data_IF_230398736291
#
_entry.id   IF_230398736291
#
_cell.length_a   1.000
_cell.length_b   1.000
_cell.length_c   1.000
_cell.angle_alpha   90.00
_cell.angle_beta   90.00
_cell.angle_gamma   90.00
#
_symmetry.space_group_name_H-M   'P 1'
#
loop_
_entity.id
_entity.type
_entity.pdbx_description
1 polymer ?
#
# COMPACT_ATOMS: atom_id res chain seq x y z
N UNK A 1 -28.68 3.78 13.55
CA UNK A 1 -27.32 2.55 13.46
C UNK A 1 -27.45 1.60 14.39
N UNK A 2 -27.13 0.17 13.81
CA UNK A 2 -27.46 -0.83 15.15
C UNK A 2 -25.94 -0.34 15.90
N UNK A 3 -25.66 -0.63 17.41
CA UNK A 3 -25.12 -0.68 18.52
C UNK A 3 -23.88 -0.97 18.11
N UNK A 4 -23.99 -2.32 17.55
CA UNK A 4 -22.70 -3.30 17.24
C UNK A 4 -21.63 -2.93 16.50
N UNK A 5 -22.07 -1.63 15.88
CA UNK A 5 -20.87 -1.10 14.91
C UNK A 5 -20.06 0.10 15.16
N UNK A 6 -20.50 0.60 16.61
CA UNK A 6 -20.03 1.99 17.07
C UNK A 6 -18.47 1.85 17.42
N UNK A 7 -17.96 2.64 17.18
CA UNK A 7 -16.18 3.01 17.57
C UNK A 7 -16.29 2.70 19.05
N UNK A 8 -15.67 2.39 19.31
CA UNK A 8 -14.96 2.12 20.58
C UNK A 8 -14.70 3.58 21.17
N UNK A 9 -15.15 4.51 22.68
CA UNK A 9 -14.83 5.36 23.13
C UNK A 9 -13.13 4.87 22.79
N UNK A 10 -12.36 6.43 23.11
CA UNK A 10 -10.90 7.07 22.71
C UNK A 10 -10.61 6.84 24.32
N UNK A 11 -9.51 5.81 24.25
CA UNK A 11 -8.34 6.00 23.79
C UNK A 11 -8.42 4.73 22.97
N UNK A 12 -9.55 4.07 23.01
CA UNK A 12 -9.41 2.74 21.67
C UNK A 12 -8.20 1.86 22.23
N UNK A 13 -7.84 1.48 23.47
CA UNK A 13 -7.08 0.70 23.83
C UNK A 13 -5.04 0.18 23.30
N UNK A 14 -4.95 1.66 22.78
CA UNK A 14 -4.18 2.00 21.58
C UNK A 14 -2.92 1.54 22.68
N UNK A 15 -2.54 2.02 23.55
CA UNK A 15 -1.43 1.73 24.74
C UNK A 15 -1.24 0.82 24.76
N UNK A 16 -2.40 -0.25 25.28
CA UNK A 16 -2.20 -1.54 25.37
C UNK A 16 -2.27 -2.46 24.48
N UNK A 17 -2.94 -2.93 23.55
CA UNK A 17 -2.79 -3.52 22.39
C UNK A 17 -3.14 -2.90 21.42
N UNK A 18 -1.93 -2.15 21.01
CA UNK A 18 -1.87 -1.70 19.63
C UNK A 18 -2.57 -2.18 18.34
N UNK A 19 -2.09 -3.92 18.17
CA UNK A 19 -1.96 -4.77 17.27
C UNK A 19 -3.89 -5.74 16.99
N UNK A 20 -4.52 -5.16 18.29
CA UNK A 20 -5.82 -5.81 18.85
C UNK A 20 -6.73 -4.35 18.32
N UNK A 21 -6.27 -3.37 18.72
CA UNK A 21 -7.29 -1.90 18.47
C UNK A 21 -7.13 -2.00 16.96
N UNK A 22 -6.07 -2.34 16.19
CA UNK A 22 -6.17 -1.66 15.38
C UNK A 22 -6.92 -2.92 14.16
N UNK A 23 -7.02 -4.33 14.42
CA UNK A 23 -7.80 -5.00 14.28
C UNK A 23 -9.62 -4.65 14.23
N UNK A 24 -9.58 -4.70 15.66
CA UNK A 24 -11.13 -3.98 16.16
C UNK A 24 -11.69 -3.15 15.22
N UNK A 25 -10.78 -1.75 15.32
CA UNK A 25 -11.29 -0.25 14.34
C UNK A 25 -11.41 -0.92 12.77
N UNK A 26 -10.61 -1.69 12.16
CA UNK A 26 -10.28 -2.00 10.76
C UNK A 26 -11.48 -2.69 10.31
N UNK A 27 -11.34 -3.91 11.19
CA UNK A 27 -12.41 -5.02 10.49
C UNK A 27 -13.68 -5.24 11.21
N UNK A 28 -13.50 -4.85 12.56
CA UNK A 28 -14.80 -5.31 13.46
C UNK A 28 -15.82 -3.76 13.30
N UNK A 29 -15.02 -3.23 13.09
CA UNK A 29 -15.85 -1.60 13.35
C UNK A 29 -16.38 -0.90 11.58
N UNK A 30 -14.84 -0.84 10.82
CA UNK A 30 -15.07 -0.30 9.98
C UNK A 30 -15.74 -1.36 8.56
N UNK A 31 -14.82 -2.52 8.41
CA UNK A 31 -15.48 -3.49 7.05
C UNK A 31 -17.13 -3.82 7.27
N UNK A 32 -16.97 -4.60 8.98
CA UNK A 32 -18.46 -5.00 9.35
C UNK A 32 -19.74 -3.84 9.05
N UNK A 33 -19.31 -2.72 9.24
CA UNK A 33 -20.35 -1.75 9.33
C UNK A 33 -20.38 -1.17 7.65
N UNK A 34 -19.34 -1.48 6.75
CA UNK A 34 -19.79 -1.52 5.37
C UNK A 34 -20.54 -3.08 4.63
N UNK A 35 -20.27 -3.72 5.57
CA UNK A 35 -20.52 -5.03 5.29
C UNK A 35 -22.21 -4.80 5.21
N UNK A 36 -22.52 -4.28 6.83
CA UNK A 36 -23.95 -4.58 7.15
C UNK A 36 -25.11 -3.15 6.21
N UNK A 37 -24.26 -2.09 5.80
CA UNK A 37 -24.71 -1.12 5.00
C UNK A 37 -24.80 -1.83 3.48
N UNK A 38 -25.07 -3.23 3.19
CA UNK A 38 -24.80 -3.74 1.77
C UNK A 38 -23.12 -3.88 0.51
N UNK A 39 -22.62 -3.48 1.05
CA UNK A 39 -21.13 -3.93 0.54
C UNK A 39 -21.15 -5.13 0.75
N UNK A 40 -20.84 -5.83 -0.71
CA UNK A 40 -20.27 -7.44 -0.69
C UNK A 40 -19.88 -7.13 -2.34
N UNK A 41 -18.63 -8.22 -2.24
CA UNK A 41 -18.33 -8.60 -1.13
C UNK A 41 -17.21 -7.60 0.12
N UNK A 42 -16.49 -8.30 1.23
CA UNK A 42 -15.87 -7.45 2.27
C UNK A 42 -14.78 -6.60 1.55
N UNK A 43 -14.30 -5.46 1.26
CA UNK A 43 -13.77 -4.91 0.53
C UNK A 43 -12.40 -4.30 1.63
N UNK A 44 -10.89 -4.68 1.11
CA UNK A 44 -9.88 -4.04 1.91
C UNK A 44 -10.48 -2.69 2.48
N UNK A 45 -9.84 -2.93 4.03
CA UNK A 45 -10.36 -1.96 4.54
C UNK A 45 -9.30 0.05 4.45
N UNK A 46 -8.10 -0.41 3.84
CA UNK A 46 -7.29 0.40 3.84
C UNK A 46 -6.66 -0.15 1.99
N UNK A 47 -6.83 1.17 0.84
CA UNK A 47 -5.95 1.01 -0.33
C UNK A 47 -6.98 0.51 -1.36
N UNK A 48 -8.56 0.90 -0.54
CA UNK A 48 -9.58 0.29 -1.34
C UNK A 48 -9.86 0.08 -2.43
N UNK A 49 -9.69 1.02 -3.15
CA UNK A 49 -9.49 1.70 -4.77
C UNK A 49 -8.81 0.67 -5.50
N UNK A 50 -9.13 0.04 -6.54
CA UNK A 50 -8.58 -0.54 -7.39
C UNK A 50 -8.45 -0.12 -8.58
N UNK A 51 -7.09 0.50 -9.19
CA UNK A 51 -6.95 0.86 -10.62
C UNK A 51 -6.91 -0.07 -11.94
N UNK A 52 -5.96 -1.19 -11.04
CA UNK A 52 -5.88 -2.59 -11.72
C UNK A 52 -4.73 -3.47 -11.60
N UNK A 53 -5.05 -4.40 -12.07
CA UNK A 53 -3.45 -5.96 -11.90
C UNK A 53 -3.18 -6.25 -12.48
N UNK A 54 -2.06 -6.49 -13.24
CA UNK A 54 -0.98 -7.16 -13.95
C UNK A 54 -0.24 -8.06 -13.37
N UNK A 55 0.00 -9.16 -14.77
CA UNK A 55 0.65 -9.80 -14.59
C UNK A 55 2.16 -9.88 -15.52
N UNK A 56 3.19 -9.87 -14.78
CA UNK A 56 4.24 -9.71 -15.01
C UNK A 56 5.45 -10.63 -14.60
N UNK A 57 6.73 -9.97 -14.65
CA UNK A 57 8.05 -10.79 -13.82
C UNK A 57 8.44 -10.20 -13.50
N UNK A 58 9.52 -10.60 -12.44
CA UNK A 58 10.46 -9.66 -11.42
C UNK A 58 11.67 -10.53 -12.35
N UNK A 59 12.82 -9.78 -12.38
CA UNK A 59 13.85 -10.20 -12.85
C UNK A 59 15.15 -9.50 -12.26
N UNK A 60 16.09 -10.80 -11.55
CA UNK A 60 16.60 -10.33 -10.66
C UNK A 60 18.36 -9.88 -11.47
N UNK A 61 18.91 -8.91 -11.34
CA UNK A 61 20.08 -8.66 -12.47
C UNK A 61 21.31 -9.63 -11.84
N UNK A 62 21.83 -9.97 -12.88
CA UNK A 62 23.16 -10.75 -12.34
C UNK A 62 24.08 -10.53 -12.06
N UNK A 63 24.33 -8.87 -12.44
CA UNK A 63 25.48 -8.05 -11.85
C UNK A 63 25.01 -7.41 -10.61
N UNK A 64 24.06 -8.43 -9.33
CA UNK A 64 24.03 -7.34 -8.22
C UNK A 64 25.31 -7.67 -7.59
N UNK A 65 25.41 -6.57 -6.97
CA UNK A 65 26.99 -6.86 -5.70
C UNK A 65 26.17 -7.73 -4.49
N UNK A 66 27.04 -8.80 -3.85
CA UNK A 66 27.66 -10.02 -3.10
C UNK A 66 26.48 -9.61 -2.27
N UNK A 67 26.33 -8.10 -1.59
CA UNK A 67 26.08 -7.90 -0.13
C UNK A 67 24.40 -7.84 -0.42
N UNK A 68 23.51 -7.80 -1.33
CA UNK A 68 22.41 -7.80 -1.51
C UNK A 68 21.60 -8.90 -2.13
N UNK A 69 22.61 -9.77 -2.61
CA UNK A 69 22.39 -11.58 -3.07
C UNK A 69 21.66 -12.30 -1.90
N UNK A 70 20.20 -11.84 -1.45
CA UNK A 70 19.71 -12.45 -0.21
C UNK A 70 18.16 -12.87 -0.39
N UNK A 71 18.06 -14.28 -0.47
CA UNK A 71 17.02 -14.56 -0.40
C UNK A 71 16.25 -14.52 -2.08
N UNK A 72 15.49 -13.60 -2.19
CA UNK A 72 14.65 -13.20 -3.24
C UNK A 72 15.65 -13.15 -4.58
N UNK A 73 16.50 -12.25 -4.15
CA UNK A 73 17.53 -11.62 -5.08
C UNK A 73 18.99 -12.44 -5.38
N UNK A 74 18.20 -13.73 -5.75
CA UNK A 74 19.79 -14.23 -6.18
C UNK A 74 19.97 -14.22 -7.75
N UNK A 75 21.32 -13.62 -8.13
CA UNK A 75 21.25 -13.27 -9.29
C UNK A 75 21.01 -14.25 -10.34
N UNK A 76 20.40 -13.38 -11.22
CA UNK A 76 19.51 -13.90 -12.59
C UNK A 76 18.16 -14.83 -12.32
N UNK A 77 17.63 -14.91 -11.08
CA UNK A 77 16.41 -15.57 -11.00
C UNK A 77 15.71 -14.73 -12.10
N UNK A 78 14.25 -15.65 -11.82
CA UNK A 78 13.04 -14.82 -12.69
C UNK A 78 11.76 -15.14 -11.87
N UNK A 79 11.05 -14.13 -11.30
CA UNK A 79 10.03 -14.59 -10.59
C UNK A 79 8.91 -14.34 -11.27
N UNK A 80 7.85 -14.95 -11.21
CA UNK A 80 6.13 -14.75 -11.88
C UNK A 80 5.57 -14.07 -10.73
N UNK A 81 4.92 -13.22 -11.08
CA UNK A 81 4.37 -11.67 -10.52
C UNK A 81 3.26 -11.56 -10.62
N UNK A 82 2.22 -11.28 -10.17
CA UNK A 82 1.10 -10.38 -9.56
C UNK A 82 1.33 -8.87 -9.45
N UNK A 83 0.39 -7.91 -9.88
CA UNK A 83 1.24 -6.47 -9.72
C UNK A 83 -0.17 -5.66 -9.33
N UNK A 84 -0.39 -5.24 -8.49
CA UNK A 84 -1.93 -4.73 -7.71
C UNK A 84 -1.62 -3.10 -7.47
N UNK A 85 -1.93 -2.21 -8.41
CA UNK A 85 -1.65 -0.83 -8.23
C UNK A 85 -3.47 -0.24 -7.61
N UNK A 86 -3.69 0.38 -6.26
CA UNK A 86 -4.37 0.80 -5.81
C UNK A 86 -4.06 2.43 -5.15
N UNK A 87 -5.26 3.00 -4.83
CA UNK A 87 -5.09 4.38 -3.81
C UNK A 87 -5.81 4.21 -2.53
N UNK A 88 -5.53 4.78 -1.74
CA UNK A 88 -6.44 4.87 -0.38
C UNK A 88 -7.08 6.25 -0.40
N UNK A 89 -8.04 5.94 -1.49
CA UNK A 89 -9.51 7.34 -1.68
C UNK A 89 -10.81 6.51 -1.18
N UNK A 90 -10.91 6.89 -0.23
CA UNK A 90 -12.83 6.22 0.24
C UNK A 90 -13.60 6.63 -1.07
N UNK A 91 -14.66 5.59 -1.08
CA UNK A 91 -15.78 5.36 -2.17
C UNK A 91 -16.51 6.94 -2.24
N UNK A 92 -16.60 7.22 -3.60
CA UNK A 92 -17.36 8.88 -3.91
C UNK A 92 -16.37 9.84 -4.36
N UNK A 93 -14.63 9.64 -3.75
CA UNK A 93 -13.70 10.67 -4.19
C UNK A 93 -13.38 10.01 -5.64
N UNK A 94 -12.95 11.50 -6.44
CA UNK A 94 -12.18 11.32 -7.58
C UNK A 94 -10.96 10.92 -7.37
N UNK A 95 -10.29 10.18 -8.26
CA UNK A 95 -8.50 9.67 -8.32
C UNK A 95 -7.74 11.14 -8.56
N UNK A 96 -7.84 11.66 -7.28
CA UNK A 96 -6.92 13.16 -6.97
C UNK A 96 -6.74 13.11 -5.55
N UNK A 97 -5.39 13.46 -5.31
CA UNK A 97 -4.91 14.01 -4.43
C UNK A 97 -5.04 12.58 -3.42
N UNK A 98 -5.23 11.26 -3.78
CA UNK A 98 -4.83 10.13 -2.98
C UNK A 98 -3.30 9.20 -2.72
N UNK A 99 -2.91 9.11 -2.00
CA UNK A 99 -1.53 8.05 -2.07
C UNK A 99 -1.83 6.63 -2.61
N UNK A 100 -1.09 6.57 -3.79
CA UNK A 100 -1.28 5.46 -4.35
C UNK A 100 -0.07 4.25 -3.79
N UNK A 101 -0.86 3.02 -3.80
CA UNK A 101 -0.02 1.86 -3.33
C UNK A 101 0.17 0.71 -4.71
N UNK A 102 1.02 0.35 -4.57
CA UNK A 102 1.76 -0.80 -5.50
C UNK A 102 1.76 -1.93 -4.83
N UNK A 103 1.52 -3.46 -4.74
CA UNK A 103 1.60 -4.85 -3.93
C UNK A 103 2.12 -5.83 -5.45
N UNK A 104 3.20 -6.18 -4.88
CA UNK A 104 3.82 -7.12 -5.99
C UNK A 104 3.80 -8.15 -5.30
N UNK A 105 3.22 -9.57 -5.70
CA UNK A 105 3.63 -10.90 -5.25
C UNK A 105 4.25 -12.03 -6.37
N UNK A 106 5.05 -11.78 -5.65
CA UNK A 106 5.96 -12.83 -6.62
C UNK A 106 5.57 -14.78 -5.96
N UNK A 107 5.49 -15.46 -7.13
CA UNK A 107 5.83 -17.07 -6.72
C UNK A 107 6.72 -17.58 -6.96
N UNK A 108 6.58 -18.80 -6.63
CA UNK A 108 7.70 -19.83 -6.43
C UNK A 108 8.81 -19.59 -5.82
N UNK A 109 9.02 -19.14 -4.83
CA UNK A 109 9.95 -18.27 -4.11
C UNK A 109 10.31 -19.66 -2.77
N UNK A 110 11.07 -19.97 -2.75
CA UNK A 110 11.23 -20.76 -1.68
C UNK A 110 11.81 -20.24 -0.48
N UNK A 111 11.87 -21.32 0.92
CA UNK A 111 12.43 -20.64 2.23
C UNK A 111 11.13 -20.63 3.25
N UNK A 112 11.17 -20.23 4.45
CA UNK A 112 10.38 -20.29 5.18
C UNK A 112 9.73 -19.11 5.49
N UNK A 113 8.65 -18.63 5.62
CA UNK A 113 7.99 -17.12 5.59
C UNK A 113 8.04 -16.93 7.09
N UNK A 114 8.19 -15.52 7.28
CA UNK A 114 7.76 -15.32 9.13
C UNK A 114 6.61 -15.26 9.63
N UNK A 115 5.54 -15.63 8.87
CA UNK A 115 4.15 -15.04 9.32
C UNK A 115 3.08 -16.90 9.12
N UNK A 116 2.86 -17.10 10.64
CA UNK A 116 1.67 -18.26 10.30
C UNK A 116 -0.02 -17.66 9.87
N UNK A 117 -0.35 -18.61 9.16
CA UNK A 117 -0.18 -19.80 8.99
C UNK A 117 0.07 -20.15 7.28
N UNK A 118 1.16 -19.29 6.98
CA UNK A 118 1.65 -19.30 5.29
C UNK A 118 2.85 -19.31 5.56
N UNK A 119 3.68 -20.29 7.04
CA UNK A 119 5.31 -20.39 7.00
C UNK A 119 6.05 -20.94 6.13
N UNK A 120 5.24 -21.87 4.83
CA UNK A 120 5.39 -23.21 4.27
C UNK A 120 4.82 -22.07 2.55
N UNK A 121 4.40 -21.01 2.75
CA UNK A 121 3.50 -20.73 1.56
C UNK A 121 5.14 -19.62 0.23
N UNK A 122 4.59 -20.15 -1.15
CA UNK A 122 5.93 -20.51 -1.85
C UNK A 122 5.70 -19.11 -2.63
N UNK A 123 5.51 -18.14 -1.53
CA UNK A 123 5.14 -16.53 -2.49
C UNK A 123 5.75 -15.24 -1.57
N UNK A 124 6.28 -14.34 -1.80
CA UNK A 124 6.54 -12.95 -1.53
C UNK A 124 6.61 -12.16 -1.65
N UNK A 125 5.76 -11.23 -0.71
CA UNK A 125 5.31 -9.91 -1.05
C UNK A 125 5.75 -8.84 -0.92
N UNK A 126 6.11 -7.70 -2.04
CA UNK A 126 6.43 -6.66 -1.95
C UNK A 126 5.49 -5.71 -1.71
N UNK A 127 5.23 -4.29 -0.53
CA UNK A 127 4.16 -3.73 -0.55
C UNK A 127 4.67 -2.12 -0.18
N UNK A 128 4.27 -1.11 -1.65
CA UNK A 128 4.83 -0.16 -1.50
C UNK A 128 3.82 1.02 -1.56
N UNK A 129 4.15 2.15 -1.45
CA UNK A 129 3.20 3.21 -1.19
C UNK A 129 4.50 4.27 -2.35
N UNK A 130 3.54 5.35 -3.17
CA UNK A 130 4.02 6.97 -3.39
C UNK A 130 4.26 7.80 -2.88
N UNK A 131 4.81 7.18 -1.51
CA UNK A 131 5.69 8.39 -0.89
C UNK A 131 6.71 7.63 0.88
N UNK A 132 7.76 8.26 0.64
CA UNK A 132 8.92 7.52 0.83
C UNK A 132 8.47 6.97 2.69
N UNK A 133 8.01 7.53 3.29
CA UNK A 133 7.31 7.69 4.82
C UNK A 133 6.40 7.33 5.40
N UNK A 134 6.21 7.11 6.46
CA UNK A 134 4.37 6.78 6.64
C UNK A 134 4.22 7.76 8.05
N UNK A 135 2.85 8.76 7.40
CA UNK A 135 2.84 9.65 8.74
C UNK A 135 2.62 9.06 9.98
N UNK A 136 2.83 7.96 10.42
CA UNK A 136 2.71 7.97 11.94
C UNK A 136 4.37 6.87 12.15
N UNK A 137 4.64 6.96 13.21
CA UNK A 137 5.83 5.92 13.42
C UNK A 137 5.75 4.38 14.02
N UNK A 138 4.55 4.22 14.50
CA UNK A 138 4.09 3.06 14.94
C UNK A 138 2.71 2.77 15.33
N UNK A 139 2.90 1.32 15.25
CA UNK A 139 1.40 0.62 15.16
C UNK A 139 0.37 1.74 16.66
N UNK A 140 0.88 2.40 17.91
CA UNK A 140 0.00 2.69 18.60
C UNK A 140 -0.60 3.80 18.07
N UNK A 141 0.17 4.94 17.25
CA UNK A 141 0.09 6.21 17.06
C UNK A 141 -1.50 5.94 15.73
N UNK A 142 -0.80 4.60 14.91
CA UNK A 142 -2.05 4.81 14.18
C UNK A 142 -3.30 4.38 14.48
N UNK A 143 -3.43 3.38 15.98
CA UNK A 143 -4.41 3.07 15.82
C UNK A 143 -5.22 4.67 17.18
N UNK A 144 -4.27 5.35 17.33
CA UNK A 144 -5.07 6.45 17.64
C UNK A 144 -5.24 7.46 16.61
N UNK A 145 -5.12 7.12 15.94
CA UNK A 145 -5.42 8.32 14.61
C UNK A 145 -6.41 7.92 14.35
N UNK A 146 -6.81 6.42 13.91
CA UNK A 146 -8.13 5.64 13.17
C UNK A 146 -9.00 5.91 14.67
N UNK A 147 -8.63 5.78 15.51
CA UNK A 147 -9.37 6.22 16.46
C UNK A 147 -10.24 7.03 17.04
N UNK A 148 -9.15 8.24 16.54
CA UNK A 148 -9.71 9.67 16.30
C UNK A 148 -10.62 9.93 15.27
N UNK A 149 -10.35 9.46 14.11
CA UNK A 149 -11.14 9.55 12.67
C UNK A 149 -12.19 9.00 12.80
N UNK A 150 -12.53 8.08 13.42
CA UNK A 150 -13.88 6.84 13.83
C UNK A 150 -14.51 7.52 14.58
N UNK A 151 -14.38 8.38 15.66
CA UNK A 151 -14.96 8.97 16.69
C UNK A 151 -15.18 10.06 16.53
N UNK A 152 -14.64 11.05 15.10
CA UNK A 152 -14.98 12.76 14.52
C UNK A 152 -14.54 13.45 15.05
N UNK A 153 -12.93 12.89 15.69
CA UNK A 153 -12.22 13.65 16.48
C UNK A 153 -10.51 14.04 15.70
N UNK A 154 -10.58 13.54 14.29
CA UNK A 154 -9.39 13.70 13.32
C UNK A 154 -8.61 15.07 13.14
N UNK A 155 -9.47 16.10 13.45
CA UNK A 155 -9.24 17.81 13.26
C UNK A 155 -8.24 17.65 14.31
N UNK A 156 -8.99 17.35 15.86
CA UNK A 156 -8.25 17.83 16.86
C UNK A 156 -6.65 16.94 17.15
N UNK A 157 -6.81 15.22 16.82
CA UNK A 157 -5.73 14.76 16.53
C UNK A 157 -4.30 15.52 15.83
N UNK A 158 -4.60 16.17 15.22
CA UNK A 158 -3.64 16.07 13.94
C UNK A 158 -3.37 17.62 14.36
N UNK A 159 -4.10 18.60 15.07
CA UNK A 159 -3.63 19.52 15.61
C UNK A 159 -2.54 19.29 16.28
N UNK A 160 -2.94 18.29 17.26
CA UNK A 160 -1.95 17.72 18.54
C UNK A 160 -0.93 17.13 17.59
N UNK A 161 -0.41 16.70 16.69
CA UNK A 161 0.57 16.03 15.70
C UNK A 161 0.61 16.70 14.63
N UNK A 162 1.03 17.62 15.09
CA UNK A 162 1.51 18.58 13.61
C UNK A 162 2.55 17.91 12.39
N UNK A 163 3.23 16.88 12.75
CA UNK A 163 4.42 16.14 12.12
C UNK A 163 3.51 15.09 11.32
N UNK A 164 2.79 14.51 11.86
CA UNK A 164 1.41 13.58 11.00
C UNK A 164 0.92 14.66 10.34
N UNK A 165 -0.09 15.55 10.50
CA UNK A 165 -0.67 16.55 9.49
C UNK A 165 0.31 16.93 8.36
N UNK A 166 1.36 17.27 8.73
CA UNK A 166 2.46 17.88 7.43
C UNK A 166 2.81 16.60 6.98
N UNK A 167 3.38 15.79 7.16
CA UNK A 167 3.09 14.27 6.18
C UNK A 167 2.05 14.06 5.54
N UNK A 168 0.98 13.91 5.90
CA UNK A 168 -0.42 13.67 5.55
C UNK A 168 -0.77 14.38 3.82
N UNK A 169 -0.19 15.95 4.17
CA UNK A 169 -0.44 17.10 3.40
C UNK A 169 1.02 16.83 2.34
N UNK A 170 2.15 16.18 2.55
CA UNK A 170 2.82 16.08 1.48
C UNK A 170 2.47 15.14 0.69
N UNK A 171 1.77 13.56 1.59
CA UNK A 171 1.37 12.46 0.65
C UNK A 171 0.50 12.95 -0.52
N UNK A 172 -0.66 13.97 -0.30
CA UNK A 172 -1.73 14.61 -1.03
C UNK A 172 -1.12 15.26 -2.63
N UNK A 173 -0.67 14.13 -3.06
CA UNK A 173 0.37 14.21 -4.81
C UNK A 173 -0.66 14.17 -5.62
N UNK A 174 -1.10 15.22 -6.89
CA UNK A 174 -1.56 14.78 -7.93
C UNK A 174 -0.49 14.04 -8.88
N UNK A 175 -1.24 13.01 -9.57
CA UNK A 175 -0.35 12.12 -10.32
C UNK A 175 -0.79 11.54 -11.32
N UNK A 176 -0.22 11.87 -12.78
CA UNK A 176 -0.67 11.66 -13.79
C UNK A 176 -0.61 10.41 -14.43
N UNK A 177 -0.04 8.80 -13.97
CA UNK A 177 -0.24 7.92 -14.00
C UNK A 177 0.15 6.98 -12.65
N UNK A 178 -0.54 5.79 -12.53
CA UNK A 178 -0.20 5.01 -11.03
C UNK A 178 1.15 4.09 -12.27
N UNK A 179 1.31 4.62 -12.81
CA UNK A 179 2.46 3.54 -14.11
C UNK A 179 3.49 4.22 -14.08
N UNK A 180 3.44 5.79 -13.92
CA UNK A 180 4.62 6.69 -13.93
C UNK A 180 4.79 7.58 -12.91
N UNK A 181 5.06 7.24 -11.51
CA UNK A 181 5.20 7.58 -10.04
C UNK A 181 6.10 6.37 -9.66
N UNK A 182 7.27 6.79 -8.49
CA UNK A 182 8.07 6.24 -7.80
C UNK A 182 7.66 5.87 -6.47
N UNK A 183 7.45 4.36 -5.84
CA UNK A 183 7.15 3.74 -4.64
C UNK A 183 8.04 3.61 -4.22
N UNK A 184 8.03 3.33 -2.32
CA UNK A 184 8.28 2.94 -1.28
C UNK A 184 7.88 1.82 -0.82
N UNK A 185 8.74 1.07 -0.34
CA UNK A 185 8.74 0.04 1.05
C UNK A 185 8.36 1.24 2.15
N UNK A 186 8.43 1.66 2.36
CA UNK A 186 8.51 2.84 3.56
C UNK A 186 9.18 2.50 4.54
N UNK A 187 8.87 1.01 5.44
CA UNK A 187 9.44 0.42 6.65
C UNK A 187 10.60 -0.10 5.51
N UNK A 188 12.21 -0.20 6.77
CA UNK A 188 13.41 -0.77 6.61
C UNK A 188 12.95 -2.11 6.67
N UNK A 189 13.55 -3.21 6.25
CA UNK A 189 13.54 -4.73 5.96
C UNK A 189 14.92 -5.26 6.36
N UNK A 190 15.08 -6.64 7.19
CA UNK A 190 16.68 -7.02 7.19
C UNK A 190 16.50 -7.88 6.05
N UNK A 191 17.90 -7.41 5.78
CA UNK A 191 18.56 -8.33 4.05
C UNK A 191 20.04 -8.92 4.52
N UNK A 192 19.73 -10.09 4.71
CA UNK A 192 21.18 -10.92 5.23
C UNK A 192 21.45 -9.96 6.95
N UNK A 193 22.48 -9.43 6.77
CA UNK A 193 22.96 -8.60 8.08
C UNK A 193 23.05 -7.16 8.25
N UNK A 194 22.25 -6.56 6.65
CA UNK A 194 22.12 -5.23 6.66
C UNK A 194 20.46 -4.80 6.60
N UNK A 195 20.32 -3.35 7.16
CA UNK A 195 18.87 -2.86 6.83
C UNK A 195 18.83 -2.23 5.80
N UNK A 196 17.31 -2.43 4.60
CA UNK A 196 17.22 -1.93 3.95
C UNK A 196 15.80 -1.24 3.09
N UNK A 197 15.97 -0.40 2.40
CA UNK A 197 14.47 0.20 2.27
C UNK A 197 14.44 -0.55 0.46
N UNK A 198 13.25 -0.77 0.06
CA UNK A 198 12.68 -0.64 -1.37
C UNK A 198 12.47 0.24 -2.09
N UNK A 199 12.74 0.59 -3.50
CA UNK A 199 12.09 1.62 -4.49
C UNK A 199 11.72 1.36 -5.60
N UNK A 200 10.44 1.30 -6.05
CA UNK A 200 9.85 0.93 -7.19
C UNK A 200 10.33 2.36 -8.26
N UNK A 201 10.82 2.33 -9.04
CA UNK A 201 11.33 3.30 -10.25
C UNK A 201 10.55 3.31 -11.82
N UNK A 202 9.50 4.42 -11.87
CA UNK A 202 9.16 4.17 -13.20
C UNK A 202 10.47 4.41 -14.48
N UNK A 203 10.82 3.15 -15.20
CA UNK A 203 11.90 3.08 -16.20
C UNK A 203 10.87 3.30 -17.49
N UNK A 204 9.58 2.91 -18.02
CA UNK A 204 8.46 3.11 -18.70
C UNK A 204 7.51 3.06 -18.51
N UNK A 205 6.39 3.54 -18.82
CA UNK A 205 5.06 3.68 -18.12
C UNK A 205 4.24 3.30 -19.47
N UNK A 206 4.45 3.16 -20.53
CA UNK A 206 4.11 3.37 -22.10
C UNK A 206 3.73 4.64 -22.56
N UNK A 207 3.09 4.42 -23.68
CA UNK A 207 2.77 5.67 -24.72
C UNK A 207 1.10 5.96 -23.66
N UNK A 208 1.11 7.46 -23.73
CA UNK A 208 -0.50 7.22 -23.39
C UNK A 208 -0.94 8.73 -23.28
N UNK A 209 -1.83 9.21 -23.75
CA UNK A 209 -2.70 10.82 -23.38
C UNK A 209 -1.99 11.44 -22.00
N UNK A 210 -1.81 12.53 -22.48
CA UNK A 210 -2.47 13.23 -21.28
C UNK A 210 -3.00 13.08 -20.01
N UNK A 211 -3.03 13.26 -18.95
CA UNK A 211 -3.86 13.20 -17.66
C UNK A 211 -5.26 13.36 -17.97
N UNK A 212 -6.22 12.90 -17.72
CA UNK A 212 -7.87 13.81 -17.58
C UNK A 212 -8.07 13.51 -16.57
N UNK A 213 -8.04 14.80 -16.02
CA UNK A 213 -8.45 14.99 -14.29
C UNK A 213 -9.51 15.09 -14.17
N UNK A 214 -10.15 15.32 -15.29
CA UNK A 214 -11.78 15.69 -15.17
C UNK A 214 -12.53 14.14 -15.17
N UNK A 215 -11.87 13.21 -15.72
CA UNK A 215 -12.36 11.78 -15.14
C UNK A 215 -12.38 11.53 -13.93
N UNK A 216 -13.31 10.72 -12.81
CA UNK A 216 -13.27 10.59 -11.12
C UNK A 216 -12.47 9.24 -11.48
N UNK A 217 -12.12 8.67 -12.57
CA UNK A 217 -11.09 7.46 -12.25
C UNK A 217 -10.56 7.56 -13.63
N UNK A 218 -9.69 8.70 -13.50
CA UNK A 218 -8.81 8.54 -14.70
C UNK A 218 -6.95 8.14 -14.79
N UNK A 219 -7.06 7.26 -13.08
CA UNK A 219 -5.93 6.89 -13.03
C UNK A 219 -6.21 5.09 -13.47
N UNK A 220 -7.19 4.84 -13.46
CA UNK A 220 -8.15 3.47 -13.39
C UNK A 220 -7.89 3.71 -14.80
N UNK A 221 -8.25 4.31 -15.96
CA UNK A 221 -8.59 4.42 -17.13
C UNK A 221 -7.32 4.24 -18.19
N UNK A 222 -6.12 5.37 -17.50
CA UNK A 222 -5.22 5.19 -18.22
C UNK A 222 -4.25 3.86 -17.55
N UNK A 223 -4.46 3.52 -16.74
CA UNK A 223 -3.57 2.19 -16.31
C UNK A 223 -4.09 1.03 -17.25
N UNK A 224 -5.23 1.30 -17.51
CA UNK A 224 -5.93 -0.05 -18.60
C UNK A 224 -5.92 0.20 -19.52
N UNK A 225 -5.07 1.39 -20.26
CA UNK A 225 -5.35 1.69 -21.66
C UNK A 225 -3.59 1.70 -22.15
N UNK A 226 -2.63 1.99 -20.84
CA UNK A 226 -1.41 1.50 -21.16
C UNK A 226 -0.90 -0.03 -21.49
N UNK A 227 -1.86 -0.74 -20.18
CA UNK A 227 -1.66 -2.09 -20.23
C UNK A 227 -2.05 -2.78 -21.75
N UNK A 228 -2.89 -2.13 -22.18
CA UNK A 228 -3.37 -2.63 -23.25
C UNK A 228 -2.60 -2.57 -24.76
N UNK A 229 -2.28 -1.32 -24.55
CA UNK A 229 -1.23 -0.97 -25.23
C UNK A 229 0.41 -1.85 -25.58
N UNK A 230 0.85 -1.78 -24.17
CA UNK A 230 2.41 -2.75 -23.76
C UNK A 230 2.66 -3.03 -22.75
N UNK A 231 3.92 -3.19 -22.60
CA UNK A 231 4.10 -3.52 -20.59
C UNK A 231 4.99 -2.10 -20.41
N UNK A 232 4.63 -1.86 -18.89
CA UNK A 232 5.25 -1.21 -18.24
C UNK A 232 6.48 -1.74 -17.31
N UNK A 233 7.45 -1.12 -17.45
CA UNK A 233 8.97 -1.71 -16.34
C UNK A 233 9.00 -0.25 -15.51
N UNK A 234 9.52 -1.08 -14.29
CA UNK A 234 9.90 -0.32 -13.05
C UNK A 234 10.91 -1.04 -12.92
N UNK A 235 12.31 -0.21 -12.56
CA UNK A 235 13.51 -0.59 -11.83
C UNK A 235 13.41 -0.69 -10.36
N UNK A 236 13.30 -1.72 -9.85
CA UNK A 236 13.66 -1.85 -8.28
C UNK A 236 14.68 -2.24 -7.31
N UNK A 237 15.25 -1.04 -6.78
CA UNK A 237 16.48 -0.47 -5.90
C UNK A 237 16.13 -1.22 -4.56
N UNK A 238 17.43 -1.19 -4.28
CA UNK A 238 17.96 -1.60 -3.14
C UNK A 238 18.83 -0.04 -2.25
N UNK A 239 18.20 0.42 -1.59
CA UNK A 239 18.72 1.56 -0.43
C UNK A 239 18.75 1.34 0.68
#
# INVERSE_FOLDING_TARGET
MSRDFAPPAPPCDCDSDPIGGLERLFVRVAQNRALATGRDPATRPVFLRLHGAAHGRFEVRADLPAEVQVGVFAPGAVHRAWVRFSSDLQPGRPDLGGTLGVGIKLFDVDGPKLLEPDEEARTHDFILQNHPVFFVDDAAKMCAFTCASLNGQLDQWLADNEVTAQILKDMEKQVDSALATPYWSVLPYSLGQEYVKYKLVPEAAGDGPPAAFDDPTYLRADLHRRMAAGEARFGFYVH
#
